data_IF_519761636252
#
_entry.id   IF_519761636252
#
_cell.length_a   1.000
_cell.length_b   1.000
_cell.length_c   1.000
_cell.angle_alpha   90.00
_cell.angle_beta   90.00
_cell.angle_gamma   90.00
#
_symmetry.space_group_name_H-M   'P 1'
#
loop_
_entity.id
_entity.type
_entity.pdbx_description
1 polymer ?
#
# COMPACT_ATOMS: atom_id res chain seq x y z
N UNK A 1 -35.89 -9.90 25.15
CA UNK A 1 -35.22 -7.89 24.53
C UNK A 1 -33.63 -8.09 24.62
N UNK A 2 -34.00 -7.89 23.10
CA UNK A 2 -32.47 -7.44 22.90
C UNK A 2 -31.50 -6.69 23.27
N UNK A 3 -30.92 -6.51 23.69
CA UNK A 3 -29.93 -5.38 24.32
C UNK A 3 -29.07 -4.83 23.31
N UNK A 4 -29.37 -3.89 23.42
CA UNK A 4 -28.98 -2.61 22.18
C UNK A 4 -27.45 -2.02 22.65
N UNK A 5 -27.38 -2.75 24.11
CA UNK A 5 -26.00 -1.61 24.80
C UNK A 5 -24.79 -2.42 24.18
N UNK A 6 -24.61 -3.52 23.51
CA UNK A 6 -23.10 -4.36 23.06
C UNK A 6 -23.03 -3.87 21.67
N UNK A 7 -24.02 -2.59 21.43
CA UNK A 7 -23.48 -2.48 19.63
C UNK A 7 -22.46 -0.86 19.53
N UNK A 8 -22.97 -0.24 21.18
CA UNK A 8 -22.07 0.95 21.28
C UNK A 8 -20.74 0.27 21.34
N UNK A 9 -19.94 -0.59 22.12
CA UNK A 9 -18.73 -0.80 22.02
C UNK A 9 -18.07 -1.34 20.15
N UNK A 10 -18.92 -2.16 19.52
CA UNK A 10 -18.76 -2.30 18.00
C UNK A 10 -18.62 -1.11 17.14
N UNK A 11 -19.80 0.28 17.50
CA UNK A 11 -19.72 0.97 16.72
C UNK A 11 -18.82 2.02 16.54
N UNK A 12 -18.21 2.02 18.09
CA UNK A 12 -16.85 3.17 18.17
C UNK A 12 -15.64 2.68 17.48
N UNK A 13 -15.03 1.28 17.78
CA UNK A 13 -14.09 0.98 17.17
C UNK A 13 -14.21 0.38 15.93
N UNK A 14 -15.66 0.60 15.30
CA UNK A 14 -15.55 0.10 13.56
C UNK A 14 -15.15 1.85 12.89
N UNK A 15 -15.88 2.63 13.54
CA UNK A 15 -15.55 4.43 13.03
C UNK A 15 -14.40 4.46 13.54
N UNK A 16 -13.70 3.82 14.62
CA UNK A 16 -12.13 4.52 14.68
C UNK A 16 -11.43 3.77 13.50
N UNK A 17 -11.58 2.44 13.60
CA UNK A 17 -10.97 1.68 11.96
C UNK A 17 -11.03 2.15 11.06
N UNK A 18 -12.03 2.58 10.51
CA UNK A 18 -12.69 3.33 9.09
C UNK A 18 -11.80 4.49 8.93
N UNK A 19 -11.41 5.05 10.04
CA UNK A 19 -11.08 6.59 10.32
C UNK A 19 -9.60 6.29 9.87
N UNK A 20 -8.99 5.29 10.50
CA UNK A 20 -7.64 4.75 10.46
C UNK A 20 -7.13 4.35 8.89
N UNK A 21 -8.32 3.79 8.43
CA UNK A 21 -8.01 2.95 7.36
C UNK A 21 -7.99 4.11 5.86
N UNK A 22 -9.08 5.11 6.24
CA UNK A 22 -9.22 6.36 5.43
C UNK A 22 -7.74 6.85 5.31
N UNK A 23 -7.68 7.61 6.90
CA UNK A 23 -6.24 7.94 6.66
C UNK A 23 -4.98 7.78 5.95
N UNK A 24 -5.18 6.23 5.86
CA UNK A 24 -3.84 5.40 5.25
C UNK A 24 -3.98 5.39 4.32
N UNK A 25 -5.11 5.16 3.51
CA UNK A 25 -5.55 5.37 2.22
C UNK A 25 -4.82 6.97 1.28
N UNK A 26 -5.52 7.84 1.86
CA UNK A 26 -5.13 9.40 1.55
C UNK A 26 -3.79 9.57 1.88
N UNK A 27 -3.10 8.75 2.43
CA UNK A 27 -1.85 9.43 2.54
C UNK A 27 -0.66 8.03 1.58
N UNK A 28 -1.57 6.68 1.53
CA UNK A 28 -0.52 6.14 0.43
C UNK A 28 -0.69 6.93 -1.07
N UNK A 29 -1.96 7.53 -1.17
CA UNK A 29 -2.62 8.07 -2.42
C UNK A 29 -1.13 9.48 -2.79
N UNK A 30 -0.94 10.17 -1.80
CA UNK A 30 -0.25 11.19 -1.68
C UNK A 30 1.32 10.82 -1.71
N UNK A 31 1.74 9.67 -1.17
CA UNK A 31 2.91 9.05 -1.82
C UNK A 31 3.12 8.63 -2.97
N UNK A 32 1.90 7.81 -3.43
CA UNK A 32 2.48 7.48 -4.88
C UNK A 32 2.31 8.83 -6.03
N UNK A 33 1.52 10.05 -5.47
CA UNK A 33 1.87 11.10 -6.07
C UNK A 33 2.80 12.20 -5.92
N UNK A 34 3.30 12.15 -4.50
CA UNK A 34 4.63 12.37 -4.97
C UNK A 34 5.68 11.96 -5.47
N UNK A 35 5.86 10.75 -5.55
CA UNK A 35 6.97 9.66 -6.36
C UNK A 35 6.49 10.07 -7.79
N UNK A 36 5.39 10.11 -8.34
CA UNK A 36 5.28 10.55 -9.91
C UNK A 36 5.72 11.95 -10.02
N UNK A 37 5.77 12.62 -9.24
CA UNK A 37 6.13 14.20 -9.78
C UNK A 37 7.55 13.91 -9.27
N UNK A 38 7.92 13.46 -8.47
CA UNK A 38 9.49 13.20 -8.21
C UNK A 38 10.13 12.77 -9.62
N UNK A 39 9.88 11.67 -10.33
CA UNK A 39 10.03 11.27 -11.46
C UNK A 39 10.18 12.08 -12.81
N UNK A 40 8.70 12.38 -12.41
CA UNK A 40 8.42 13.49 -13.75
C UNK A 40 9.36 14.64 -13.98
N UNK A 41 9.98 15.05 -12.18
CA UNK A 41 10.60 16.13 -12.58
C UNK A 41 12.31 15.56 -13.21
N UNK A 42 12.69 14.39 -12.26
CA UNK A 42 13.60 13.94 -12.91
C UNK A 42 14.46 13.53 -14.69
N UNK A 43 13.10 13.06 -14.81
CA UNK A 43 12.96 12.88 -16.37
C UNK A 43 13.20 14.04 -17.14
N UNK A 44 12.28 14.78 -17.13
CA UNK A 44 12.62 16.60 -17.12
C UNK A 44 14.26 17.00 -17.49
N UNK A 45 14.82 17.35 -16.54
CA UNK A 45 15.95 17.02 -15.88
C UNK A 45 17.19 16.17 -16.63
N UNK A 46 16.61 15.04 -16.91
CA UNK A 46 17.79 13.95 -17.61
C UNK A 46 17.37 14.54 -19.08
N UNK A 47 16.01 14.35 -19.74
CA UNK A 47 15.73 14.90 -20.71
C UNK A 47 16.72 16.46 -21.47
N UNK A 48 16.77 17.51 -20.60
CA UNK A 48 17.85 18.96 -20.97
C UNK A 48 19.15 18.08 -20.48
N UNK A 49 19.54 17.10 -20.40
CA UNK A 49 20.85 17.08 -19.88
C UNK A 49 21.10 16.00 -21.16
N UNK A 50 20.40 15.37 -21.40
CA UNK A 50 20.73 14.62 -22.91
C UNK A 50 20.92 15.77 -23.93
N UNK A 51 19.62 16.54 -24.06
CA UNK A 51 19.61 17.82 -25.26
C UNK A 51 21.17 18.60 -25.45
N UNK A 52 21.44 18.93 -24.00
CA UNK A 52 23.01 19.89 -23.75
C UNK A 52 24.22 18.51 -24.30
N UNK A 53 24.14 17.31 -23.97
CA UNK A 53 24.99 16.79 -24.45
C UNK A 53 24.82 16.44 -25.94
N UNK A 54 23.97 16.48 -26.60
CA UNK A 54 23.35 16.26 -28.15
C UNK A 54 24.19 17.68 -28.69
N UNK A 55 24.21 18.84 -28.39
CA UNK A 55 24.51 19.97 -28.81
C UNK A 55 25.90 19.94 -29.37
N UNK A 56 26.82 19.33 -28.48
CA UNK A 56 28.32 19.04 -28.17
C UNK A 56 28.56 18.01 -28.88
N UNK A 57 28.18 17.14 -29.66
CA UNK A 57 28.68 15.56 -30.38
C UNK A 57 29.61 16.05 -31.67
N UNK A 58 30.49 15.58 -31.81
CA UNK A 58 31.11 16.41 -33.58
C UNK A 58 31.09 14.99 -34.04
N UNK A 59 30.44 13.65 -34.22
CA UNK A 59 30.50 12.84 -35.11
C UNK A 59 28.62 12.06 -35.12
N UNK A 60 28.44 11.23 -35.80
CA UNK A 60 27.03 10.66 -35.97
C UNK A 60 27.19 9.75 -35.11
N UNK A 61 28.45 8.71 -34.92
CA UNK A 61 28.29 7.48 -34.32
C UNK A 61 28.39 7.97 -33.09
N UNK A 62 28.76 9.28 -32.31
CA UNK A 62 28.85 10.23 -30.94
C UNK A 62 27.44 10.37 -30.91
N UNK A 63 26.90 10.78 -31.61
CA UNK A 63 25.12 11.38 -31.41
C UNK A 63 24.37 10.08 -31.26
N UNK A 64 24.68 8.85 -32.05
CA UNK A 64 24.15 7.48 -31.76
C UNK A 64 24.49 6.64 -30.85
N UNK A 65 25.54 6.75 -30.51
CA UNK A 65 25.72 6.12 -28.80
C UNK A 65 25.23 6.79 -27.42
N UNK A 66 24.73 8.26 -27.75
CA UNK A 66 24.57 9.05 -27.06
C UNK A 66 22.94 8.87 -26.67
N UNK A 67 22.65 8.93 -28.20
CA UNK A 67 20.79 8.96 -28.47
C UNK A 67 21.03 7.25 -27.55
N UNK A 68 21.38 6.16 -27.68
CA UNK A 68 21.06 4.65 -27.76
C UNK A 68 21.32 4.62 -25.93
N UNK A 69 22.52 5.22 -25.39
CA UNK A 69 22.66 5.63 -23.78
C UNK A 69 21.23 5.97 -23.07
N UNK A 70 20.88 7.21 -23.68
CA UNK A 70 19.74 7.79 -23.29
C UNK A 70 18.48 6.91 -22.98
N UNK A 71 18.17 6.27 -24.44
CA UNK A 71 16.80 5.30 -24.44
C UNK A 71 16.97 4.62 -23.29
N UNK A 72 18.18 3.65 -23.51
CA UNK A 72 18.73 2.60 -21.99
C UNK A 72 18.70 2.98 -20.88
N UNK A 73 18.84 4.37 -20.43
CA UNK A 73 18.45 4.80 -19.20
C UNK A 73 16.93 5.02 -19.01
N UNK A 74 16.48 5.85 -19.94
CA UNK A 74 14.99 6.09 -19.64
C UNK A 74 14.22 4.98 -19.35
N UNK A 75 14.53 3.82 -20.31
CA UNK A 75 13.43 2.21 -20.44
C UNK A 75 13.99 1.82 -19.01
N UNK A 76 15.45 1.73 -18.50
CA UNK A 76 15.67 1.07 -17.00
C UNK A 76 14.91 2.39 -15.60
N UNK A 77 14.75 3.27 -16.16
CA UNK A 77 14.29 4.36 -14.91
C UNK A 77 12.92 4.07 -14.96
N UNK A 78 12.21 4.12 -16.00
CA UNK A 78 10.91 3.63 -16.32
C UNK A 78 10.31 2.53 -15.46
N UNK A 79 10.89 1.45 -16.17
CA UNK A 79 10.86 0.18 -15.46
C UNK A 79 10.97 -0.28 -13.62
N UNK A 80 11.59 0.78 -13.59
CA UNK A 80 12.23 1.00 -11.82
C UNK A 80 11.16 1.88 -11.33
N UNK A 81 10.31 3.11 -11.86
CA UNK A 81 9.57 3.67 -11.11
C UNK A 81 8.32 2.84 -11.30
N UNK A 82 8.05 2.37 -12.44
CA UNK A 82 6.46 1.59 -12.54
C UNK A 82 6.99 0.14 -11.46
N UNK A 83 7.73 -0.19 -11.44
CA UNK A 83 7.97 -1.28 -9.95
C UNK A 83 7.95 -0.53 -8.92
N UNK A 84 8.16 0.50 -8.34
CA UNK A 84 7.94 1.53 -7.73
C UNK A 84 6.79 1.74 -7.18
N UNK A 85 5.83 2.43 -7.72
CA UNK A 85 4.65 2.16 -7.45
C UNK A 85 4.01 1.19 -7.82
N UNK A 86 4.21 -0.11 -8.31
CA UNK A 86 3.00 -1.18 -8.42
C UNK A 86 3.65 -1.82 -7.33
N UNK A 87 4.65 -1.52 -5.99
CA UNK A 87 4.94 -2.09 -4.70
C UNK A 87 4.02 -1.01 -4.00
N UNK A 88 3.85 0.45 -3.91
CA UNK A 88 3.33 0.99 -2.92
C UNK A 88 2.01 0.63 -2.92
N UNK A 89 0.92 0.69 -4.13
CA UNK A 89 -0.34 0.48 -4.43
C UNK A 89 0.02 -1.06 -3.56
N UNK A 90 0.38 -2.38 -3.64
CA UNK A 90 0.39 -3.14 -2.91
C UNK A 90 0.71 -3.21 -1.87
N UNK A 91 1.56 -2.75 -1.46
CA UNK A 91 1.26 -1.90 0.55
C UNK A 91 0.25 -1.64 0.51
N UNK A 92 -0.03 -0.84 0.01
CA UNK A 92 -1.32 0.27 0.44
C UNK A 92 -2.47 -0.95 0.49
N UNK A 93 -3.00 -1.99 -0.05
CA UNK A 93 -3.73 -2.72 -0.27
C UNK A 93 -3.40 -3.62 0.59
N UNK A 94 -2.44 -4.29 1.03
CA UNK A 94 -2.16 -5.03 2.29
C UNK A 94 -2.48 -4.20 3.69
N UNK A 95 -2.24 -3.04 3.83
CA UNK A 95 -2.05 -2.15 4.91
C UNK A 95 -3.83 -2.16 5.01
N UNK A 96 -4.79 -2.12 4.24
CA UNK A 96 -6.52 -2.10 4.26
C UNK A 96 -6.29 -3.63 4.90
N UNK A 97 -5.95 -4.46 4.07
CA UNK A 97 -6.19 -5.85 4.72
C UNK A 97 -6.41 -6.43 6.25
N UNK A 98 -5.15 -5.79 6.83
CA UNK A 98 -4.56 -5.60 7.94
C UNK A 98 -5.71 -5.43 9.35
N UNK A 99 -6.36 -4.51 9.05
CA UNK A 99 -7.43 -4.07 9.83
C UNK A 99 -8.55 -5.13 10.41
N UNK A 100 -8.91 -6.36 9.36
CA UNK A 100 -9.48 -7.23 9.54
C UNK A 100 -8.86 -8.35 10.08
N UNK A 101 -7.63 -8.70 10.70
CA UNK A 101 -7.03 -10.00 10.96
C UNK A 101 -6.93 -9.74 12.02
N UNK A 102 -7.07 -8.78 13.21
CA UNK A 102 -7.38 -8.41 14.58
C UNK A 102 -8.86 -8.92 14.96
N UNK A 103 -9.69 -8.48 14.67
CA UNK A 103 -11.02 -8.70 14.86
C UNK A 103 -11.45 -10.25 14.29
N UNK A 104 -10.94 -10.84 13.15
CA UNK A 104 -10.99 -12.32 13.15
C UNK A 104 -10.78 -13.42 14.47
N UNK A 105 -9.48 -12.77 14.79
CA UNK A 105 -8.75 -13.48 15.48
C UNK A 105 -9.25 -12.74 16.84
N UNK A 106 -10.05 -12.48 17.30
CA UNK A 106 -10.81 -12.34 18.49
C UNK A 106 -12.17 -12.85 18.73
N UNK A 107 -12.68 -12.61 17.20
CA UNK A 107 -13.70 -13.67 17.56
C UNK A 107 -14.06 -15.16 16.98
N UNK A 108 -12.71 -15.70 17.12
CA UNK A 108 -12.33 -16.95 16.93
C UNK A 108 -11.76 -17.22 18.29
N UNK A 109 -11.59 -16.14 18.85
CA UNK A 109 -11.01 -16.76 20.69
C UNK A 109 -12.21 -16.30 21.03
N UNK A 110 -13.12 -15.73 21.02
CA UNK A 110 -14.56 -15.67 21.79
C UNK A 110 -15.32 -17.07 21.56
N UNK A 111 -15.52 -17.32 20.36
CA UNK A 111 -16.29 -18.81 20.18
C UNK A 111 -15.52 -19.55 20.40
N UNK A 112 -13.96 -19.82 20.96
CA UNK A 112 -13.53 -20.81 21.40
C UNK A 112 -13.46 -21.05 23.20
N UNK A 113 -13.94 -19.61 23.76
CA UNK A 113 -14.18 -19.05 24.72
C UNK A 113 -15.38 -20.05 25.39
N UNK A 114 -16.16 -19.81 24.18
CA UNK A 114 -17.92 -20.16 24.53
C UNK A 114 -18.12 -21.12 24.48
N UNK A 115 -17.46 -22.15 23.46
CA UNK A 115 -17.76 -23.44 23.80
C UNK A 115 -16.93 -24.47 24.79
N UNK A 116 -15.96 -23.56 25.09
CA UNK A 116 -14.72 -24.27 26.84
C UNK A 116 -15.99 -24.35 27.43
N UNK A 117 -16.88 -22.72 27.70
CA UNK A 117 -17.47 -22.69 28.87
C UNK A 117 -18.92 -23.36 28.87
N UNK A 118 -19.39 -23.61 27.65
CA UNK A 118 -20.74 -24.95 27.68
C UNK A 118 -20.53 -26.25 27.63
N UNK A 119 -18.88 -26.38 27.17
CA UNK A 119 -18.53 -27.85 27.72
C UNK A 119 -18.50 -28.23 29.27
N UNK A 120 -17.91 -26.76 30.03
CA UNK A 120 -18.00 -27.21 31.55
C UNK A 120 -19.21 -27.10 32.30
N UNK A 121 -20.27 -26.35 31.54
CA UNK A 121 -21.84 -26.27 32.38
C UNK A 121 -22.27 -27.75 31.95
N UNK A 122 -22.50 -28.07 30.70
CA UNK A 122 -22.86 -29.37 30.97
C UNK A 122 -22.28 -30.55 31.14
N UNK A 123 -20.45 -30.39 31.70
CA UNK A 123 -20.19 -31.48 32.47
C UNK A 123 -20.72 -31.32 34.67
N UNK A 124 -21.09 -29.96 34.50
CA UNK A 124 -21.35 -29.90 35.97
C UNK A 124 -23.23 -30.27 36.06
N UNK A 125 -23.97 -30.10 35.19
CA UNK A 125 -25.36 -30.85 35.34
C UNK A 125 -25.34 -31.94 34.80
N UNK A 126 -24.62 -32.92 34.85
CA UNK A 126 -24.25 -34.34 34.34
C UNK A 126 -23.48 -34.84 35.49
N UNK A 127 -23.39 -34.56 36.99
CA UNK A 127 -22.79 -34.69 38.03
C UNK A 127 -23.83 -34.59 38.81
#
# INVERSE_FOLDING_TARGET
>A
MFNFSDNAFAGKDVLETMTKNYAAMTKGFQAIALEATEYSKKNFEDSIAHMQKLTGVRSIEAAVELQTSFLKSSYEGYVSEATKIGSMVTDLAKDSYKSYEAPLAQAANAVQTATKSAASAAKSVAA
#
